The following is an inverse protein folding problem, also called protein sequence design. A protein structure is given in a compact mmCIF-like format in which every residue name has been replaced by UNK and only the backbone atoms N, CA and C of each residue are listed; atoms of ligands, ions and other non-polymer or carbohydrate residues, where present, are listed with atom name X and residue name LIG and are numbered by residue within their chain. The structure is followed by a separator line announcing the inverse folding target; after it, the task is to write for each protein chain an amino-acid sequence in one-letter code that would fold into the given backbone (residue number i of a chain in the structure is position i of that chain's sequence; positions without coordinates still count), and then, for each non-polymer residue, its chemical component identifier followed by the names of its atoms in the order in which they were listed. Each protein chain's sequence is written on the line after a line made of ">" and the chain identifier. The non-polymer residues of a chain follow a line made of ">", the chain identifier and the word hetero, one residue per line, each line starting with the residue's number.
data_IF_959240237725
#
_entry.id   IF_959240237725
#
_cell.length_a   1.000
_cell.length_b   1.000
_cell.length_c   1.000
_cell.angle_alpha   90.00
_cell.angle_beta   90.00
_cell.angle_gamma   90.00
#
_symmetry.space_group_name_H-M   'P 1'
#
loop_
_entity.id
_entity.type
_entity.pdbx_description
1 polymer ?
#
# COMPACT_ATOMS: atom_id res chain seq x y z
N UNK A 1 -8.74 -2.39 16.70
CA UNK A 1 -7.65 -2.83 15.06
C UNK A 1 -6.64 -1.86 15.51
N UNK A 2 -5.77 -2.86 14.51
CA UNK A 2 -4.67 -2.50 14.29
C UNK A 2 -4.19 -1.84 13.22
N UNK A 3 -3.55 -0.95 13.08
CA UNK A 3 -3.06 0.10 12.12
C UNK A 3 -1.10 0.24 12.04
N UNK A 4 -0.99 0.35 10.99
CA UNK A 4 -0.05 1.03 10.42
C UNK A 4 0.71 1.86 9.23
N UNK A 5 1.72 2.36 9.35
CA UNK A 5 1.65 3.76 8.00
C UNK A 5 3.48 3.62 7.41
N UNK A 6 3.38 3.65 6.12
CA UNK A 6 4.94 3.87 5.92
C UNK A 6 4.62 4.66 4.47
N UNK A 7 5.40 5.23 3.98
CA UNK A 7 6.09 5.94 3.39
C UNK A 7 6.78 5.97 2.30
N UNK A 8 6.87 5.25 0.77
CA UNK A 8 7.61 5.16 0.00
C UNK A 8 8.29 6.13 -1.20
N UNK A 9 9.28 7.12 -0.91
CA UNK A 9 9.97 8.25 -0.97
C UNK A 9 10.04 7.94 -3.22
N UNK A 10 9.26 8.44 -3.79
CA UNK A 10 9.43 8.13 -5.57
C UNK A 10 8.63 9.05 -5.81
N UNK A 11 9.23 9.46 -7.25
CA UNK A 11 8.42 10.41 -8.17
C UNK A 11 7.73 10.15 -8.85
N UNK A 12 7.21 8.34 -9.24
CA UNK A 12 6.55 7.89 -9.43
C UNK A 12 5.11 7.46 -8.12
N UNK A 13 4.84 7.66 -7.72
CA UNK A 13 3.51 7.39 -6.73
C UNK A 13 2.49 6.99 -7.25
N UNK A 14 1.77 7.87 -8.02
CA UNK A 14 0.78 8.02 -8.74
C UNK A 14 1.01 6.57 -9.74
N UNK A 15 2.00 6.36 -10.52
CA UNK A 15 1.76 5.31 -10.89
C UNK A 15 2.10 4.05 -10.43
N UNK A 16 2.21 4.11 -9.47
CA UNK A 16 2.20 2.81 -8.91
C UNK A 16 1.21 2.66 -7.73
N UNK A 17 0.75 3.27 -7.40
CA UNK A 17 -0.65 3.50 -6.80
C UNK A 17 -1.78 2.86 -8.36
N UNK A 18 -2.01 3.62 -9.17
CA UNK A 18 -2.46 2.82 -10.71
C UNK A 18 -1.81 1.51 -10.96
N UNK A 19 -1.04 1.12 -10.56
CA UNK A 19 -0.53 -0.33 -11.04
C UNK A 19 -0.97 -1.39 -9.42
N UNK A 20 -1.08 -0.82 -8.62
CA UNK A 20 -1.63 -1.63 -7.38
C UNK A 20 -3.02 -1.87 -7.61
N UNK A 21 -3.71 -0.44 -7.60
CA UNK A 21 -5.15 -0.93 -8.06
C UNK A 21 -5.44 -1.53 -9.25
N UNK A 22 -5.28 -1.42 -10.30
CA UNK A 22 -5.61 -2.15 -11.04
C UNK A 22 -4.99 -4.05 -11.02
N UNK A 23 -3.89 -4.21 -10.53
CA UNK A 23 -3.53 -5.84 -10.09
C UNK A 23 -4.79 -6.37 -9.33
N UNK A 24 -4.73 -5.49 -8.14
CA UNK A 24 -5.78 -6.35 -6.93
C UNK A 24 -6.92 -6.28 -7.74
N UNK A 25 -7.64 -5.02 -8.33
CA UNK A 25 -9.01 -5.37 -8.66
C UNK A 25 -9.39 -6.31 -9.67
N UNK A 26 -8.56 -7.24 -10.01
CA UNK A 26 -9.32 -8.36 -9.95
C UNK A 26 -9.38 -9.91 -9.64
N UNK A 27 -9.19 -9.21 -8.08
CA UNK A 27 -9.08 -10.15 -6.49
C UNK A 27 -9.66 -10.02 -5.49
N UNK A 28 -10.05 -8.71 -5.74
CA UNK A 28 -10.52 -8.01 -4.42
C UNK A 28 -11.47 -6.45 -4.82
N UNK A 29 -12.35 -6.30 -4.18
CA UNK A 29 -12.61 -5.25 -4.17
C UNK A 29 -11.79 -3.49 -4.04
N UNK A 30 -11.44 -3.02 -4.88
CA UNK A 30 -10.55 -1.78 -5.18
C UNK A 30 -11.35 -0.32 -5.39
N UNK A 31 -11.23 0.82 -4.67
CA UNK A 31 -11.88 2.28 -4.74
C UNK A 31 -10.62 2.75 -5.52
N UNK A 32 -10.29 3.49 -6.96
CA UNK A 32 -9.83 4.09 -7.12
C UNK A 32 -9.86 5.68 -7.43
N UNK A 33 -9.77 6.89 -7.13
CA UNK A 33 -10.08 7.93 -7.08
C UNK A 33 -8.65 9.10 -7.26
N UNK A 34 -9.01 9.88 -8.30
CA UNK A 34 -7.43 10.85 -8.39
C UNK A 34 -6.67 10.31 -8.24
N UNK A 35 -5.36 11.37 -6.61
CA UNK A 35 -4.56 10.90 -6.24
C UNK A 35 -4.65 9.54 -5.33
N UNK A 36 -5.91 8.55 -5.07
CA UNK A 36 -6.05 8.07 -3.51
C UNK A 36 -6.50 6.53 -4.25
N UNK A 37 -6.39 5.82 -3.34
CA UNK A 37 -6.79 4.27 -3.49
C UNK A 37 -7.17 3.47 -2.21
N UNK A 38 -7.73 2.83 -2.29
CA UNK A 38 -8.23 1.83 -1.21
C UNK A 38 -8.33 -0.01 -1.46
N UNK A 39 -7.60 -1.08 -0.83
CA UNK A 39 -7.53 -2.25 -1.25
C UNK A 39 -7.85 -3.01 -0.35
N UNK A 40 -9.23 -3.62 -0.11
CA UNK A 40 -10.11 -4.32 0.76
C UNK A 40 -9.57 -5.83 0.38
N UNK A 41 -9.09 -5.98 1.53
CA UNK A 41 -8.27 -7.35 1.39
C UNK A 41 -8.98 -8.09 2.40
N UNK A 42 -9.11 -9.79 2.25
CA UNK A 42 -9.91 -10.28 3.44
C UNK A 42 -8.84 -9.81 4.51
N UNK A 43 -7.91 -10.05 5.11
CA UNK A 43 -6.98 -9.88 6.42
C UNK A 43 -7.06 -8.52 6.84
N UNK A 44 -6.93 -7.41 5.67
CA UNK A 44 -7.32 -5.95 6.35
C UNK A 44 -7.10 -5.12 5.20
N UNK A 45 -7.35 -3.51 5.14
CA UNK A 45 -7.50 -2.41 4.34
C UNK A 45 -6.33 -2.14 4.18
N UNK A 46 -6.27 -1.74 3.05
CA UNK A 46 -4.54 -0.63 2.28
C UNK A 46 -5.02 0.48 1.78
N UNK A 47 -4.83 1.60 2.14
CA UNK A 47 -5.26 3.30 1.88
C UNK A 47 -3.68 3.71 1.38
N UNK A 48 -4.30 3.86 -0.04
CA UNK A 48 -3.07 4.52 -0.71
C UNK A 48 -2.96 6.13 -1.05
N UNK A 49 -2.14 6.35 -1.17
CA UNK A 49 -2.22 8.50 -1.21
C UNK A 49 -1.02 8.64 -1.91
N UNK A 50 -1.01 9.26 -3.36
CA UNK A 50 -0.06 9.64 -4.07
C UNK A 50 0.49 10.51 -4.11
N UNK A 51 1.28 11.56 -4.02
CA UNK A 51 2.17 13.04 -3.73
C UNK A 51 3.33 13.00 -4.84
N UNK A 52 3.89 14.22 -5.69
CA UNK A 52 4.69 14.65 -6.44
C UNK A 52 6.12 13.49 -5.94
N UNK A 53 6.14 13.85 -4.45
CA UNK A 53 7.39 13.08 -3.55
C UNK A 53 7.06 11.74 -3.57
N UNK A 54 6.23 10.99 -3.40
CA UNK A 54 6.14 9.27 -2.72
C UNK A 54 4.43 8.94 -2.68
N UNK A 55 4.59 8.12 -2.32
CA UNK A 55 3.16 7.31 -1.86
C UNK A 55 3.17 6.67 -0.43
N UNK A 56 2.29 7.76 0.20
CA UNK A 56 1.83 7.38 1.58
C UNK A 56 0.91 5.88 1.54
N UNK A 57 1.20 4.96 2.61
CA UNK A 57 0.56 3.95 2.47
C UNK A 57 -0.06 3.30 3.95
N UNK A 58 -1.34 3.08 4.36
CA UNK A 58 -1.86 2.96 5.66
C UNK A 58 -2.62 1.82 5.50
N UNK A 59 -2.23 0.52 6.42
CA UNK A 59 -3.20 -0.33 6.59
C UNK A 59 -4.15 -0.75 7.78
N UNK A 60 -4.93 -1.20 8.15
CA UNK A 60 -5.54 -1.68 8.91
C UNK A 60 -6.35 -3.00 9.03
N UNK A 61 -6.29 -3.69 10.19
CA UNK A 61 -6.98 -4.91 10.38
C UNK A 61 -7.24 -5.54 11.60
N UNK A 62 -8.22 -6.28 11.76
CA UNK A 62 -8.56 -6.32 12.74
C UNK A 62 -7.62 -6.78 13.82
N UNK A 63 -6.56 -7.35 14.02
CA UNK A 63 -5.60 -7.92 14.64
C UNK A 63 -4.34 -7.79 14.21
N UNK A 64 -3.35 -8.43 15.22
CA UNK A 64 -2.01 -7.87 14.93
C UNK A 64 -1.13 -8.83 13.71
N UNK A 65 -1.99 -10.45 13.87
CA UNK A 65 -1.78 -11.32 12.76
C UNK A 65 -1.89 -10.65 11.34
N UNK A 66 -3.47 -10.42 11.14
CA UNK A 66 -3.96 -10.25 10.21
C UNK A 66 -2.86 -8.40 9.38
N UNK A 67 -2.93 -7.88 10.26
CA UNK A 67 -1.83 -6.60 10.22
C UNK A 67 -0.41 -7.04 9.49
N UNK A 68 -0.07 -7.98 10.14
CA UNK A 68 1.57 -8.02 9.70
C UNK A 68 1.28 -8.80 7.77
N UNK A 69 0.17 -9.63 7.71
CA UNK A 69 -0.12 -10.12 6.25
C UNK A 69 -0.42 -9.28 5.39
N UNK A 70 -1.30 -8.27 5.58
CA UNK A 70 -1.74 -6.91 5.18
C UNK A 70 -0.59 -6.11 4.86
N UNK A 71 0.30 -5.85 5.64
CA UNK A 71 1.71 -5.10 5.11
C UNK A 71 2.43 -5.97 4.41
N UNK A 72 2.00 -7.10 4.04
CA UNK A 72 3.53 -8.15 3.50
C UNK A 72 2.84 -8.34 2.04
N UNK A 73 1.60 -8.34 2.10
CA UNK A 73 1.11 -8.60 0.80
C UNK A 73 1.25 -6.52 -0.36
N UNK A 74 1.03 -5.65 0.68
CA UNK A 74 1.24 -4.48 -0.08
C UNK A 74 2.88 -4.26 -0.35
N UNK A 75 3.09 -4.38 0.15
CA UNK A 75 4.79 -3.81 0.38
C UNK A 75 5.72 -5.09 -0.72
N UNK A 76 5.02 -6.67 -0.76
CA UNK A 76 6.06 -7.56 -1.52
C UNK A 76 5.18 -7.30 -3.30
N UNK A 77 4.04 -6.60 -3.19
CA UNK A 77 3.61 -6.01 -4.65
C UNK A 77 4.37 -4.93 -5.04
N UNK A 78 4.37 -3.68 -3.82
CA UNK A 78 5.17 -2.78 -4.22
C UNK A 78 6.28 -2.74 -4.71
N UNK A 79 7.09 -3.12 -3.89
CA UNK A 79 8.54 -3.58 -4.40
C UNK A 79 9.43 -4.36 -5.80
N UNK A 80 7.50 -5.42 -5.89
CA UNK A 80 7.46 -5.46 -6.95
C UNK A 80 8.02 -4.81 -8.26
N UNK A 81 6.84 -4.05 -8.29
CA UNK A 81 6.52 -3.01 -9.37
C UNK A 81 7.91 -1.98 -9.25
N UNK A 82 8.23 -1.43 -7.93
CA UNK A 82 9.44 -0.20 -8.20
C UNK A 82 10.71 -0.91 -8.10
N UNK A 83 10.89 -2.10 -8.57
CA UNK A 83 12.22 -2.83 -8.31
C UNK A 83 13.23 -2.19 -9.01
N UNK A 84 12.94 -1.22 -9.87
CA UNK A 84 14.29 -0.41 -10.40
C UNK A 84 14.79 0.99 -9.97
N UNK A 85 13.93 1.14 -8.77
CA UNK A 85 14.35 2.03 -7.95
C UNK A 85 14.99 2.04 -6.79
N UNK A 86 15.29 0.56 -6.63
CA UNK A 86 16.43 -0.12 -5.97
C UNK A 86 16.05 0.25 -4.29
N UNK A 87 14.75 0.82 -3.79
CA UNK A 87 14.37 0.63 -3.20
C UNK A 87 14.91 -0.48 -1.76
N UNK A 88 15.43 -0.49 -0.47
CA UNK A 88 15.02 -1.31 0.53
C UNK A 88 13.66 -1.40 1.07
N UNK A 89 13.27 -2.64 1.86
CA UNK A 89 12.27 -3.22 2.85
C UNK A 89 12.05 -1.68 3.06
N UNK A 90 10.23 -1.74 3.30
CA UNK A 90 9.24 -0.23 3.45
C UNK A 90 9.37 -0.30 5.24
N UNK A 91 9.49 1.03 5.56
CA UNK A 91 9.65 1.18 7.18
C UNK A 91 8.39 1.22 7.67
N UNK A 92 7.55 0.17 8.23
CA UNK A 92 6.14 0.69 8.87
C UNK A 92 6.37 0.89 10.13
N UNK A 93 5.54 2.44 10.42
CA UNK A 93 5.04 2.54 11.97
C UNK A 93 3.97 2.33 12.50
N UNK A 94 3.66 2.46 13.76
CA UNK A 94 2.64 2.38 14.42
C UNK A 94 2.03 4.45 14.17
N UNK A 95 0.73 3.92 14.44
CA UNK A 95 -0.22 5.14 14.31
C UNK A 95 -0.24 5.80 15.46
N UNK A 96 0.33 7.21 14.77
CA UNK A 96 1.12 7.90 15.92
C UNK A 96 0.63 9.18 16.92
#
# INVERSE_FOLDING_TARGET
>A
MQEATTRFATENGQKYLTQLCKHFAHKIDVTQADDQGELRFSCGTGYLQADPDGLNIRVQSPDEANLTETKSVVEDHLLRFAFRENSGPLLWQPPG
#
